data_IF_520588540186
#
_entry.id   IF_520588540186
#
_cell.length_a   1.000
_cell.length_b   1.000
_cell.length_c   1.000
_cell.angle_alpha   90.00
_cell.angle_beta   90.00
_cell.angle_gamma   90.00
#
_symmetry.space_group_name_H-M   'P 1'
#
loop_
_entity.id
_entity.type
_entity.pdbx_description
1 polymer ?
#
# COMPACT_ATOMS: atom_id res chain seq x y z
N UNK A 1 -16.44 -3.78 -1.19
CA UNK A 1 -15.88 -3.69 -2.70
C UNK A 1 -16.55 -2.27 -2.92
N UNK A 2 -15.71 -1.62 -3.71
CA UNK A 2 -15.85 -0.13 -3.91
C UNK A 2 -17.10 -0.24 -4.69
N UNK A 3 -18.64 0.39 -4.74
CA UNK A 3 -19.62 0.85 -5.17
C UNK A 3 -19.14 0.98 -6.59
N UNK A 4 -18.64 0.88 -7.72
CA UNK A 4 -18.96 1.10 -9.02
C UNK A 4 -20.25 1.76 -9.87
N UNK A 5 -21.01 1.31 -9.36
CA UNK A 5 -22.69 1.92 -10.18
C UNK A 5 -22.96 3.57 -9.42
N UNK A 6 -22.63 3.57 -8.50
CA UNK A 6 -23.03 4.75 -7.37
C UNK A 6 -21.66 6.12 -7.54
N UNK A 7 -20.84 5.20 -7.76
CA UNK A 7 -19.36 6.53 -8.22
C UNK A 7 -19.63 6.94 -9.96
N UNK A 8 -20.25 5.72 -10.74
CA UNK A 8 -20.39 6.49 -12.58
C UNK A 8 -21.96 7.32 -12.36
N UNK A 9 -22.74 6.93 -11.39
CA UNK A 9 -23.71 7.88 -11.33
C UNK A 9 -23.26 9.47 -10.61
N UNK A 10 -22.73 9.01 -10.21
CA UNK A 10 -22.01 10.72 -9.23
C UNK A 10 -20.97 11.44 -10.46
N UNK A 11 -20.30 10.50 -11.71
CA UNK A 11 -19.26 11.05 -12.21
C UNK A 11 -20.46 11.95 -13.65
N UNK A 12 -20.88 11.08 -13.64
CA UNK A 12 -22.17 11.65 -15.09
C UNK A 12 -22.89 12.76 -14.66
N UNK A 13 -23.28 12.57 -13.47
CA UNK A 13 -24.03 14.02 -12.58
C UNK A 13 -23.16 15.08 -12.75
N UNK A 14 -21.62 15.27 -12.39
CA UNK A 14 -20.90 15.85 -12.26
C UNK A 14 -20.48 16.61 -13.55
N UNK A 15 -20.38 15.32 -14.45
CA UNK A 15 -20.16 16.08 -16.35
C UNK A 15 -21.29 15.97 -16.67
N UNK A 16 -22.25 16.21 -16.07
CA UNK A 16 -23.80 17.09 -16.67
C UNK A 16 -23.41 18.48 -16.47
N UNK A 17 -23.45 18.73 -14.75
CA UNK A 17 -23.03 20.13 -14.55
C UNK A 17 -22.23 20.76 -14.98
N UNK A 18 -21.00 19.70 -15.02
CA UNK A 18 -19.90 20.77 -15.94
C UNK A 18 -20.42 20.88 -17.27
N UNK A 19 -20.83 20.31 -17.82
CA UNK A 19 -21.24 20.65 -19.39
C UNK A 19 -21.83 21.82 -19.26
N UNK A 20 -22.97 22.21 -18.23
CA UNK A 20 -23.88 23.52 -17.67
C UNK A 20 -22.75 24.63 -17.91
N UNK A 21 -22.18 24.42 -16.69
CA UNK A 21 -21.05 25.79 -16.42
C UNK A 21 -20.22 25.63 -17.64
N UNK A 22 -19.80 25.34 -18.64
CA UNK A 22 -18.80 25.10 -19.79
C UNK A 22 -19.73 25.97 -20.53
N UNK A 23 -20.77 25.55 -21.12
CA UNK A 23 -21.72 26.63 -21.72
C UNK A 23 -22.05 28.16 -21.40
N UNK A 24 -21.85 27.67 -19.79
CA UNK A 24 -22.20 29.49 -19.53
C UNK A 24 -21.08 30.16 -19.83
N UNK A 25 -19.72 29.81 -19.51
CA UNK A 25 -18.33 30.13 -19.44
C UNK A 25 -18.18 30.64 -21.42
N UNK A 26 -18.51 29.42 -21.90
CA UNK A 26 -18.39 30.13 -23.44
C UNK A 26 -19.51 30.61 -24.19
N UNK A 27 -20.41 30.86 -23.81
CA UNK A 27 -22.07 31.43 -24.83
C UNK A 27 -22.62 32.44 -23.72
N UNK A 28 -22.38 32.76 -22.68
CA UNK A 28 -22.97 33.04 -21.61
C UNK A 28 -23.31 34.59 -22.04
N UNK A 29 -22.51 34.96 -22.28
CA UNK A 29 -22.43 36.89 -22.95
C UNK A 29 -23.14 36.87 -24.34
N UNK A 30 -23.27 35.86 -25.09
CA UNK A 30 -24.20 35.71 -26.38
C UNK A 30 -24.98 35.39 -26.59
N UNK A 31 -25.49 34.30 -25.80
CA UNK A 31 -26.71 33.46 -25.26
C UNK A 31 -27.89 34.38 -23.90
N UNK A 32 -27.28 35.05 -22.98
CA UNK A 32 -27.87 34.96 -21.94
C UNK A 32 -27.52 36.94 -21.12
N UNK A 33 -28.45 37.40 -21.01
CA UNK A 33 -27.73 38.88 -19.69
C UNK A 33 -27.54 38.94 -18.69
N UNK A 34 -26.24 37.63 -18.44
CA UNK A 34 -25.86 37.48 -17.28
C UNK A 34 -25.23 38.68 -16.88
N UNK A 35 -24.99 38.50 -15.31
CA UNK A 35 -24.16 39.61 -14.38
C UNK A 35 -22.82 38.99 -14.49
N UNK A 36 -21.99 39.60 -14.44
CA UNK A 36 -20.27 39.27 -15.00
C UNK A 36 -19.68 38.74 -13.54
N UNK A 37 -20.77 38.98 -12.09
CA UNK A 37 -19.87 38.71 -10.98
C UNK A 37 -20.63 37.37 -10.49
N UNK A 38 -21.69 37.05 -11.72
CA UNK A 38 -22.16 35.56 -12.02
C UNK A 38 -21.06 34.67 -12.75
N UNK A 39 -20.73 35.57 -14.00
CA UNK A 39 -19.57 34.66 -14.62
C UNK A 39 -18.50 34.36 -13.97
N UNK A 40 -17.73 35.25 -13.56
CA UNK A 40 -16.60 35.20 -12.61
C UNK A 40 -16.57 33.79 -11.54
N UNK A 41 -17.96 34.14 -10.66
CA UNK A 41 -18.13 33.22 -10.01
C UNK A 41 -18.12 31.54 -10.34
N UNK A 42 -18.93 31.31 -11.62
CA UNK A 42 -19.06 30.47 -12.47
C UNK A 42 -17.61 30.10 -13.31
N UNK A 43 -16.88 30.37 -13.72
CA UNK A 43 -15.42 30.25 -14.45
C UNK A 43 -14.60 29.66 -13.01
N UNK A 44 -14.98 29.93 -11.57
CA UNK A 44 -14.41 29.52 -10.56
C UNK A 44 -14.73 28.08 -10.25
N UNK A 45 -16.11 28.04 -10.00
CA UNK A 45 -16.69 27.07 -10.10
C UNK A 45 -16.51 25.29 -11.13
N UNK A 46 -16.54 26.15 -12.77
CA UNK A 46 -15.89 24.98 -13.30
C UNK A 46 -14.66 25.08 -13.27
N UNK A 47 -14.02 25.21 -12.86
CA UNK A 47 -12.28 24.97 -12.72
C UNK A 47 -12.35 24.47 -11.84
N UNK A 48 -12.83 24.07 -10.66
CA UNK A 48 -12.82 23.29 -8.97
C UNK A 48 -13.48 21.90 -9.66
N UNK A 49 -14.76 21.91 -10.57
CA UNK A 49 -15.50 20.74 -10.57
C UNK A 49 -14.95 20.03 -11.99
N UNK A 50 -14.13 20.98 -12.57
CA UNK A 50 -13.42 19.71 -13.59
C UNK A 50 -12.41 19.57 -12.95
N UNK A 51 -11.62 20.27 -12.39
CA UNK A 51 -10.46 19.31 -11.28
C UNK A 51 -10.90 18.23 -10.46
N UNK A 52 -11.88 18.13 -9.30
CA UNK A 52 -12.79 17.33 -9.00
C UNK A 52 -12.93 16.16 -9.99
N UNK A 53 -13.56 16.54 -11.03
CA UNK A 53 -14.08 15.18 -11.56
C UNK A 53 -13.47 14.53 -12.50
N UNK A 54 -11.75 15.15 -12.79
CA UNK A 54 -10.71 14.29 -13.22
C UNK A 54 -9.92 13.53 -12.27
N UNK A 55 -9.52 13.97 -10.98
CA UNK A 55 -9.38 13.42 -9.97
C UNK A 55 -10.27 12.12 -9.38
N UNK A 56 -11.57 12.16 -9.36
CA UNK A 56 -12.29 11.16 -9.41
C UNK A 56 -12.67 10.54 -10.41
N UNK A 57 -12.59 10.23 -11.57
CA UNK A 57 -12.50 9.25 -12.62
C UNK A 57 -11.30 9.07 -12.53
N UNK A 58 -9.89 9.14 -12.29
CA UNK A 58 -8.70 8.85 -12.01
C UNK A 58 -8.69 7.79 -11.11
N UNK A 59 -9.18 8.34 -10.25
CA UNK A 59 -9.21 7.02 -8.79
C UNK A 59 -10.03 5.80 -9.23
N UNK A 60 -11.42 5.87 -9.49
CA UNK A 60 -12.05 5.66 -10.19
C UNK A 60 -11.52 4.00 -11.57
N UNK A 61 -11.03 4.83 -12.57
CA UNK A 61 -9.92 4.43 -13.61
C UNK A 61 -8.87 3.62 -12.81
N UNK A 62 -8.32 3.86 -11.58
CA UNK A 62 -6.71 3.47 -11.16
C UNK A 62 -7.31 2.07 -10.24
N UNK A 63 -8.56 2.22 -9.42
CA UNK A 63 -9.15 0.87 -8.90
C UNK A 63 -9.88 0.19 -9.76
N UNK A 64 -10.79 0.29 -10.81
CA UNK A 64 -10.92 -0.52 -11.77
C UNK A 64 -9.77 -1.54 -12.54
N UNK A 65 -8.72 -0.86 -12.29
CA UNK A 65 -7.60 -1.45 -12.87
C UNK A 65 -6.55 -2.35 -12.14
N UNK A 66 -6.99 -2.07 -10.92
CA UNK A 66 -6.35 -2.83 -9.51
C UNK A 66 -7.61 -3.95 -9.82
N UNK A 67 -8.80 -4.12 -9.81
CA UNK A 67 -9.75 -4.99 -9.46
C UNK A 67 -9.89 -5.84 -10.72
N UNK A 68 -9.71 -5.30 -12.11
CA UNK A 68 -9.30 -5.82 -13.65
C UNK A 68 -7.46 -6.91 -13.30
N UNK A 69 -6.72 -6.30 -12.59
CA UNK A 69 -5.66 -6.84 -12.45
C UNK A 69 -5.59 -8.24 -11.41
N UNK A 70 -6.31 -8.26 -10.45
CA UNK A 70 -6.52 -8.98 -9.59
C UNK A 70 -7.40 -10.25 -10.45
N UNK A 71 -8.65 -9.79 -10.79
CA UNK A 71 -9.35 -10.95 -11.08
C UNK A 71 -8.48 -11.89 -12.35
N UNK A 72 -7.64 -10.88 -13.00
CA UNK A 72 -6.87 -11.65 -14.38
C UNK A 72 -5.82 -12.74 -13.81
N UNK A 73 -5.18 -12.64 -12.61
CA UNK A 73 -4.71 -13.31 -11.65
C UNK A 73 -4.93 -14.75 -11.72
N UNK A 74 -4.58 -15.43 -12.79
CA UNK A 74 -4.58 -17.20 -13.02
C UNK A 74 -3.58 -17.79 -11.85
N UNK A 75 -3.28 -18.24 -11.17
CA UNK A 75 -2.39 -18.94 -10.87
C UNK A 75 -2.08 -20.35 -11.42
N UNK A 76 -0.75 -20.28 -12.11
CA UNK A 76 0.27 -21.09 -12.95
C UNK A 76 0.54 -21.91 -11.80
N UNK A 77 0.71 -23.43 -12.51
CA UNK A 77 1.05 -24.43 -11.88
C UNK A 77 2.38 -24.58 -10.91
N UNK A 78 3.50 -23.40 -11.56
CA UNK A 78 4.67 -23.14 -11.67
C UNK A 78 4.76 -21.54 -11.45
N UNK A 79 5.28 -21.23 -10.17
CA UNK A 79 5.69 -19.41 -10.08
C UNK A 79 6.78 -19.39 -9.22
N UNK A 80 7.51 -18.08 -9.42
CA UNK A 80 8.57 -17.15 -8.27
C UNK A 80 8.15 -16.14 -7.88
N UNK A 81 7.66 -16.00 -6.70
CA UNK A 81 7.84 -14.68 -5.62
C UNK A 81 9.11 -14.56 -5.40
N UNK A 82 9.21 -12.83 -5.47
CA UNK A 82 10.69 -12.28 -4.89
C UNK A 82 9.91 -11.52 -3.54
N UNK A 83 10.34 -11.11 -2.66
CA UNK A 83 10.18 -10.37 -0.99
C UNK A 83 10.22 -9.22 -2.21
N UNK A 84 9.39 -8.07 -1.28
CA UNK A 84 9.10 -6.48 -2.18
C UNK A 84 10.62 -5.84 -1.39
N UNK A 85 10.61 -5.12 -2.32
CA UNK A 85 12.19 -4.39 -1.97
C UNK A 85 11.66 -3.19 -1.55
N UNK A 86 11.81 -2.99 0.10
CA UNK A 86 11.11 -1.76 0.75
C UNK A 86 12.65 -0.42 0.74
N UNK A 87 12.96 -0.23 -0.44
CA UNK A 87 14.22 0.95 -0.92
C UNK A 87 13.79 2.35 -0.50
N UNK A 88 12.27 2.90 -0.31
CA UNK A 88 12.46 4.06 -0.02
C UNK A 88 12.34 3.85 1.67
N UNK A 89 11.85 3.22 1.80
CA UNK A 89 11.33 2.82 3.76
C UNK A 89 12.87 2.82 4.49
N UNK A 90 14.20 1.77 4.02
CA UNK A 90 15.47 1.88 4.00
C UNK A 90 15.76 3.09 3.66
N UNK A 91 16.17 4.08 2.67
CA UNK A 91 16.70 5.30 2.46
C UNK A 91 16.24 6.06 3.97
N UNK A 92 14.61 6.22 4.27
CA UNK A 92 14.74 6.85 4.98
C UNK A 92 14.89 6.84 6.62
N UNK A 93 15.21 5.17 6.73
CA UNK A 93 15.37 4.92 8.38
C UNK A 93 16.91 5.36 8.14
N UNK A 94 17.86 5.36 7.16
CA UNK A 94 19.53 5.50 7.59
C UNK A 94 19.37 6.84 7.26
N UNK A 95 18.99 7.83 6.48
CA UNK A 95 18.58 8.97 6.52
C UNK A 95 18.17 10.20 8.01
N UNK A 96 17.58 9.03 8.95
CA UNK A 96 17.00 9.40 10.06
C UNK A 96 18.12 9.24 11.11
N UNK A 97 18.53 8.02 11.32
CA UNK A 97 20.06 7.65 11.56
C UNK A 97 21.32 8.54 11.40
N UNK A 98 20.99 9.07 10.20
CA UNK A 98 22.40 10.35 10.10
C UNK A 98 22.23 11.20 10.90
N UNK A 99 20.32 11.69 10.69
CA UNK A 99 20.42 13.10 11.31
C UNK A 99 20.05 13.05 12.79
N UNK A 100 20.19 11.36 13.64
CA UNK A 100 20.36 11.72 14.84
C UNK A 100 22.21 11.58 15.28
N UNK A 101 23.00 10.92 14.57
CA UNK A 101 24.40 11.31 14.49
C UNK A 101 24.54 12.36 14.77
N UNK A 102 24.34 13.04 13.38
CA UNK A 102 24.28 14.35 13.21
C UNK A 102 23.99 15.45 14.40
N UNK A 103 23.03 15.54 15.02
CA UNK A 103 22.64 16.17 16.90
C UNK A 103 23.30 15.56 17.56
N UNK A 104 23.79 14.27 17.34
CA UNK A 104 25.02 13.81 18.69
C UNK A 104 26.00 14.64 18.51
N UNK A 105 26.53 15.03 17.52
CA UNK A 105 27.70 15.35 16.86
C UNK A 105 28.00 17.06 17.10
N UNK A 106 26.98 17.21 16.57
CA UNK A 106 26.77 18.80 17.06
C UNK A 106 26.38 19.62 18.26
N UNK A 107 26.11 18.30 19.20
CA UNK A 107 26.07 18.84 20.68
C UNK A 107 24.87 19.12 21.24
N UNK A 108 23.88 19.02 19.70
CA UNK A 108 22.14 19.56 20.05
C UNK A 108 21.31 18.38 21.09
N UNK A 109 21.98 16.64 21.22
CA UNK A 109 21.22 16.07 21.78
C UNK A 109 21.51 16.47 23.03
N UNK A 110 22.63 17.00 24.08
CA UNK A 110 22.91 17.05 25.23
C UNK A 110 22.55 18.43 25.32
N UNK A 111 22.26 19.17 24.53
CA UNK A 111 21.56 20.63 25.11
C UNK A 111 20.21 20.73 25.11
N UNK A 112 19.60 19.19 24.96
CA UNK A 112 18.12 18.61 25.35
C UNK A 112 18.01 17.64 26.62
N UNK A 113 19.25 17.62 27.37
CA UNK A 113 18.91 17.31 28.54
C UNK A 113 19.15 15.45 28.42
N UNK A 114 18.89 15.39 29.81
CA UNK A 114 19.36 13.65 29.69
C UNK A 114 18.27 12.86 28.82
N UNK A 115 16.82 13.47 28.45
CA UNK A 115 15.63 12.68 27.69
C UNK A 115 16.34 13.10 26.48
N UNK A 116 16.88 13.87 25.73
CA UNK A 116 17.59 13.88 24.58
C UNK A 116 18.75 12.88 24.34
N UNK A 117 19.07 12.69 25.46
CA UNK A 117 20.47 11.74 25.40
C UNK A 117 19.58 10.72 25.34
N UNK A 118 18.82 9.88 26.41
CA UNK A 118 18.34 8.80 25.76
C UNK A 118 17.94 8.28 24.66
N UNK A 119 17.00 9.09 24.64
CA UNK A 119 15.80 9.67 23.40
C UNK A 119 16.97 9.37 21.81
N UNK A 120 17.89 9.78 21.67
CA UNK A 120 19.11 9.39 20.48
C UNK A 120 19.59 8.51 20.64
N UNK A 121 20.30 7.85 22.20
CA UNK A 121 20.73 6.25 22.29
C UNK A 121 19.58 4.97 22.07
N UNK A 122 18.26 5.26 21.75
CA UNK A 122 17.30 4.75 22.01
C UNK A 122 17.29 4.55 19.96
N UNK A 123 17.20 5.47 19.66
CA UNK A 123 17.36 5.31 18.06
C UNK A 123 18.58 4.81 17.48
N UNK A 124 19.68 5.41 18.16
CA UNK A 124 20.82 4.26 17.56
C UNK A 124 20.81 2.98 17.78
N UNK A 125 20.38 2.15 19.10
CA UNK A 125 19.85 0.74 18.63
C UNK A 125 18.97 0.52 18.13
N UNK A 126 17.62 1.11 18.29
CA UNK A 126 16.42 0.68 17.20
C UNK A 126 16.69 1.19 15.68
N UNK A 127 17.02 2.30 15.03
CA UNK A 127 16.91 1.95 13.57
C UNK A 127 17.96 0.97 13.13
N UNK A 128 19.07 1.02 13.79
CA UNK A 128 19.92 -0.26 12.65
C UNK A 128 19.38 -1.63 13.01
N UNK A 129 18.90 -2.21 13.75
CA UNK A 129 17.87 -2.88 14.21
C UNK A 129 16.47 -3.52 12.87
N UNK A 130 16.15 -2.29 12.71
CA UNK A 130 14.74 -2.38 12.24
C UNK A 130 15.77 -2.58 10.34
N UNK A 131 16.41 -1.45 9.99
CA UNK A 131 17.40 -1.34 8.98
C UNK A 131 17.39 -2.98 8.49
N UNK A 132 18.75 -3.46 9.61
CA UNK A 132 19.11 -4.90 9.12
C UNK A 132 17.77 -6.01 8.51
N UNK A 133 16.77 -5.90 9.69
CA UNK A 133 15.62 -7.17 9.28
C UNK A 133 15.05 -6.34 7.95
N UNK A 134 14.65 -5.19 7.33
CA UNK A 134 14.66 -5.12 6.49
C UNK A 134 14.97 -5.71 5.10
N UNK A 135 17.02 -5.25 5.39
CA UNK A 135 17.85 -5.67 4.34
C UNK A 135 17.32 -7.06 4.08
N UNK A 136 17.23 -8.05 5.19
CA UNK A 136 17.65 -9.28 5.59
C UNK A 136 16.01 -9.75 4.94
N UNK A 137 15.29 -9.59 5.17
CA UNK A 137 14.10 -9.87 4.53
C UNK A 137 13.98 -9.57 2.96
N UNK A 138 14.88 -9.39 2.26
CA UNK A 138 15.03 -8.95 1.08
C UNK A 138 15.55 -10.12 -0.02
N UNK A 139 16.00 -10.97 0.82
CA UNK A 139 16.98 -11.76 -0.10
C UNK A 139 16.10 -13.25 0.23
N UNK A 140 14.75 -13.33 0.80
CA UNK A 140 13.61 -13.93 0.51
C UNK A 140 12.79 -14.28 -0.78
N UNK A 141 12.92 -15.57 -1.45
CA UNK A 141 12.11 -15.55 -2.42
C UNK A 141 11.73 -17.00 -2.36
N UNK A 142 10.05 -17.35 -2.70
CA UNK A 142 9.37 -18.68 -2.86
C UNK A 142 9.49 -19.04 -4.36
N UNK A 143 9.57 -20.21 -4.84
CA UNK A 143 9.37 -20.81 -5.64
C UNK A 143 7.95 -21.86 -5.46
N UNK A 144 7.06 -22.08 -5.95
CA UNK A 144 6.11 -22.68 -6.33
C UNK A 144 5.74 -23.64 -7.00
N UNK A 145 5.83 -24.76 -7.11
CA UNK A 145 5.83 -25.95 -7.91
C UNK A 145 4.76 -26.77 -7.25
N UNK A 146 3.13 -26.40 -7.93
CA UNK A 146 1.98 -27.02 -7.88
C UNK A 146 1.60 -27.24 -5.97
N UNK A 147 2.06 -28.32 -5.56
CA UNK A 147 1.93 -28.70 -3.91
C UNK A 147 3.28 -28.21 -3.16
N UNK A 148 4.01 -28.31 -3.84
CA UNK A 148 5.86 -27.75 -3.39
C UNK A 148 5.94 -26.49 -3.50
N UNK A 149 6.57 -25.67 -2.36
CA UNK A 149 7.02 -24.72 -1.98
C UNK A 149 8.55 -24.72 -1.40
N UNK A 150 9.30 -24.26 -1.88
CA UNK A 150 10.62 -23.82 -2.06
C UNK A 150 10.95 -22.90 -1.51
N UNK A 151 11.89 -22.60 -0.48
CA UNK A 151 12.34 -21.12 0.02
C UNK A 151 13.77 -21.12 -0.10
N UNK A 152 13.88 -19.61 -0.88
CA UNK A 152 15.08 -19.55 -0.91
C UNK A 152 15.37 -18.42 -0.33
N UNK A 153 16.98 -18.21 0.55
CA UNK A 153 17.70 -17.15 0.84
C UNK A 153 18.84 -17.09 0.07
N UNK A 154 19.13 -15.46 -0.21
CA UNK A 154 19.82 -15.15 -1.25
C UNK A 154 20.45 -15.78 -2.62
N UNK A 155 19.27 -16.51 -3.15
CA UNK A 155 19.23 -17.56 -4.22
C UNK A 155 19.63 -19.38 -3.55
N UNK A 156 19.80 -19.29 -2.59
CA UNK A 156 20.38 -20.76 -1.88
C UNK A 156 18.99 -21.36 -1.28
N UNK A 157 18.53 -22.70 -1.94
CA UNK A 157 17.36 -23.48 -1.09
C UNK A 157 17.43 -23.64 0.23
N UNK A 158 17.47 -22.63 1.28
CA UNK A 158 17.11 -23.07 2.68
C UNK A 158 16.38 -23.88 3.06
N UNK A 159 14.90 -24.49 2.45
CA UNK A 159 13.66 -25.71 2.86
C UNK A 159 13.29 -25.58 1.47
N UNK A 160 12.54 -26.85 1.70
CA UNK A 160 11.18 -27.18 0.93
C UNK A 160 10.02 -27.63 1.60
N UNK A 161 8.87 -27.14 1.59
CA UNK A 161 7.97 -28.08 2.09
C UNK A 161 6.66 -28.18 1.46
N UNK A 162 5.68 -29.65 1.46
CA UNK A 162 4.28 -29.48 0.83
C UNK A 162 3.58 -28.76 1.93
N UNK A 163 2.73 -28.12 0.61
CA UNK A 163 1.90 -27.58 1.47
C UNK A 163 0.64 -28.15 2.37
N UNK A 164 0.71 -29.26 2.41
CA UNK A 164 -0.24 -30.26 3.51
C UNK A 164 0.60 -30.17 5.02
N UNK A 165 1.68 -29.14 5.05
CA UNK A 165 2.41 -29.05 6.02
C UNK A 165 2.33 -27.73 7.03
N UNK A 166 1.29 -26.83 5.54
CA UNK A 166 1.45 -25.83 6.40
C UNK A 166 0.57 -25.67 7.39
N UNK A 167 0.50 -25.12 8.83
CA UNK A 167 -0.37 -25.26 9.75
C UNK A 167 -1.55 -23.64 9.62
N UNK A 168 -0.61 -22.73 8.89
CA UNK A 168 -1.57 -21.30 9.21
C UNK A 168 -0.64 -20.50 8.15
N UNK A 169 -1.22 -19.39 7.26
CA UNK A 169 -0.43 -18.36 6.59
C UNK A 169 -1.25 -17.34 7.01
N UNK A 170 0.00 -16.31 7.25
CA UNK A 170 -1.12 -15.29 8.31
C UNK A 170 -0.44 -13.68 6.57
N UNK A 171 -1.54 -13.19 6.68
CA UNK A 171 -1.48 -11.64 5.61
C UNK A 171 -1.62 -10.67 6.57
N UNK A 172 -0.98 -9.60 6.42
CA UNK A 172 -1.05 -8.59 7.30
C UNK A 172 -0.29 -7.18 7.05
N UNK A 173 -0.45 -6.10 6.90
CA UNK A 173 0.01 -5.06 6.87
C UNK A 173 0.72 -4.04 7.77
N UNK A 174 1.92 -3.09 7.18
CA UNK A 174 1.93 -2.04 8.42
C UNK A 174 0.83 -1.31 8.17
N UNK A 175 0.45 -1.73 9.41
CA UNK A 175 -1.08 -0.42 10.00
C UNK A 175 -0.48 0.51 9.85
N UNK A 176 -0.67 1.85 9.06
CA UNK A 176 -0.84 3.20 10.23
C UNK A 176 -2.24 2.93 10.83
N UNK A 177 -2.22 3.29 11.92
CA UNK A 177 -3.59 3.48 12.59
C UNK A 177 -4.13 4.61 12.14
N UNK A 178 -4.83 4.48 11.28
CA UNK A 178 -5.74 5.85 11.26
C UNK A 178 -6.82 5.85 12.31
N UNK A 179 -7.11 6.38 13.00
CA UNK A 179 -9.00 6.60 14.00
C UNK A 179 -9.39 7.64 12.88
N UNK A 180 -10.39 6.69 12.24
CA UNK A 180 -11.42 6.98 11.90
C UNK A 180 -12.98 7.23 12.77
N UNK A 181 -13.37 7.73 12.98
CA UNK A 181 -15.05 8.27 13.60
C UNK A 181 -15.39 7.03 14.46
N UNK A 182 -14.45 7.10 16.00
CA UNK A 182 -14.67 6.40 17.32
C UNK A 182 -14.75 4.96 17.40
N UNK A 183 -14.27 4.30 15.80
CA UNK A 183 -13.34 2.45 15.14
C UNK A 183 -12.54 2.51 14.79
N UNK A 184 -11.44 1.87 15.57
CA UNK A 184 -10.11 1.77 15.27
C UNK A 184 -10.66 0.57 13.89
N UNK A 185 -10.48 1.17 13.33
CA UNK A 185 -10.52 0.73 11.75
C UNK A 185 -8.82 0.25 11.20
N UNK A 186 -8.70 -0.85 11.14
CA UNK A 186 -6.88 -0.99 10.53
C UNK A 186 -6.90 -0.97 9.01
N UNK A 187 -6.61 0.54 8.73
CA UNK A 187 -6.28 0.39 7.37
C UNK A 187 -5.04 0.44 7.13
N UNK A 188 -4.73 -0.89 6.32
CA UNK A 188 -3.02 -1.06 5.91
C UNK A 188 -2.72 -0.66 4.48
N UNK A 189 -2.27 0.61 4.55
CA UNK A 189 -1.51 1.95 4.05
C UNK A 189 -0.13 1.22 3.94
N UNK A 190 0.19 0.39 3.78
CA UNK A 190 1.52 -0.51 3.91
C UNK A 190 1.51 -1.63 2.64
N UNK A 191 3.07 -1.98 2.01
CA UNK A 191 2.98 -3.16 1.51
C UNK A 191 2.19 -4.49 2.14
N UNK A 192 2.08 -5.41 1.69
CA UNK A 192 1.56 -6.79 2.58
C UNK A 192 2.44 -7.31 3.17
N UNK A 193 2.59 -7.95 4.09
CA UNK A 193 3.68 -8.93 4.84
C UNK A 193 2.81 -10.28 4.79
N UNK A 194 3.58 -11.66 4.49
CA UNK A 194 3.33 -12.31 4.62
C UNK A 194 3.72 -13.46 5.74
N UNK A 195 3.02 -14.14 6.49
CA UNK A 195 3.76 -15.02 7.34
C UNK A 195 3.69 -16.76 7.62
N UNK A 196 4.25 -16.99 7.02
CA UNK A 196 3.63 -18.80 7.17
C UNK A 196 4.44 -19.31 7.92
N UNK A 197 3.47 -20.49 8.83
CA UNK A 197 3.80 -21.46 9.99
C UNK A 197 3.66 -22.95 8.71
N UNK A 198 4.67 -23.01 9.09
CA UNK A 198 5.16 -25.14 8.81
C UNK A 198 5.25 -25.81 9.73
N UNK A 199 4.92 -27.20 10.01
CA UNK A 199 5.48 -28.15 10.26
C UNK A 199 6.82 -28.32 9.98
N UNK A 200 7.79 -27.69 11.29
CA UNK A 200 9.63 -28.27 11.29
C UNK A 200 10.31 -27.24 10.23
N UNK A 201 9.45 -25.63 10.50
CA UNK A 201 10.27 -25.12 10.19
C UNK A 201 9.87 -23.67 10.93
N UNK A 202 10.77 -22.78 11.31
CA UNK A 202 10.51 -21.46 11.73
C UNK A 202 9.60 -20.32 10.94
N UNK A 203 8.92 -19.84 11.52
CA UNK A 203 7.84 -18.63 11.00
C UNK A 203 8.76 -17.92 9.98
N UNK A 204 8.46 -18.11 8.82
CA UNK A 204 9.39 -16.83 7.74
C UNK A 204 8.17 -15.92 7.40
N UNK A 205 9.01 -14.50 7.71
CA UNK A 205 8.22 -13.23 6.81
C UNK A 205 8.56 -12.73 5.95
N UNK A 206 7.80 -12.83 4.36
CA UNK A 206 7.92 -12.14 3.50
C UNK A 206 7.23 -10.93 3.36
N UNK A 207 7.88 -9.88 2.88
CA UNK A 207 7.06 -8.72 2.33
C UNK A 207 7.07 -9.11 0.87
N UNK A 208 5.52 -8.34 0.50
CA UNK A 208 4.83 -8.88 -0.68
C UNK A 208 4.51 -7.67 -1.52
N UNK A 209 4.58 -7.82 -2.61
CA UNK A 209 4.32 -6.41 -3.95
C UNK A 209 2.61 -6.74 -3.41
N UNK A 210 1.21 -6.03 -3.88
CA UNK A 210 -0.13 -6.07 -4.08
C UNK A 210 -0.33 -7.48 -4.96
N UNK A 211 0.35 -7.56 -5.54
CA UNK A 211 0.14 -8.97 -7.53
C UNK A 211 0.46 -9.77 -6.42
N UNK A 212 1.58 -10.21 -5.60
CA UNK A 212 2.27 -11.25 -5.58
C UNK A 212 1.16 -11.82 -4.03
N UNK A 213 0.84 -10.69 -3.35
CA UNK A 213 -0.19 -11.01 -2.51
C UNK A 213 -1.29 -11.58 -2.89
N UNK A 214 -2.02 -10.97 -3.64
CA UNK A 214 -3.25 -11.50 -4.74
C UNK A 214 -2.85 -13.32 -4.97
N UNK A 215 -1.83 -13.33 -6.38
CA UNK A 215 -1.38 -14.66 -6.34
C UNK A 215 -1.45 -15.70 -5.43
N UNK A 216 -0.59 -15.50 -4.43
CA UNK A 216 -0.40 -16.44 -2.87
C UNK A 216 -1.23 -16.50 -2.78
N UNK A 217 -2.37 -15.35 -2.47
CA UNK A 217 -3.98 -15.68 -1.70
C UNK A 217 -4.74 -16.47 -2.73
N UNK A 218 -4.83 -16.25 -3.97
CA UNK A 218 -5.79 -17.60 -4.46
C UNK A 218 -4.95 -18.61 -4.48
N UNK A 219 -3.36 -18.76 -4.55
CA UNK A 219 -2.72 -20.23 -4.66
C UNK A 219 -3.35 -21.05 -3.40
N UNK A 220 -3.17 -20.36 -2.21
CA UNK A 220 -3.46 -21.01 -1.33
C UNK A 220 -5.05 -20.83 -0.41
N UNK A 221 -5.81 -20.62 -1.19
CA UNK A 221 -7.09 -20.84 -1.32
C UNK A 221 -7.39 -22.21 -2.38
N UNK A 222 -7.07 -21.88 -3.26
CA UNK A 222 -6.82 -23.26 -4.33
C UNK A 222 -6.68 -24.54 -3.75
N UNK A 223 -5.95 -24.53 -2.98
CA UNK A 223 -5.40 -25.10 -1.60
C UNK A 223 -6.02 -25.82 -0.51
N UNK A 224 -6.80 -24.75 0.01
CA UNK A 224 -7.63 -25.48 0.99
C UNK A 224 -6.93 -25.06 2.48
N UNK A 225 -5.90 -24.67 2.00
CA UNK A 225 -4.88 -23.82 3.72
C UNK A 225 -5.54 -22.78 4.62
N UNK A 226 -5.06 -23.08 5.72
CA UNK A 226 -6.09 -21.93 6.63
C UNK A 226 -5.33 -20.75 7.00
N UNK A 227 -5.77 -19.80 6.36
CA UNK A 227 -5.60 -18.12 6.02
C UNK A 227 -6.09 -17.19 7.01
N UNK A 228 -5.32 -16.35 7.72
CA UNK A 228 -5.67 -15.35 8.62
C UNK A 228 -5.52 -13.74 8.20
N UNK A 229 -6.40 -13.40 7.27
CA UNK A 229 -5.92 -12.59 6.34
C UNK A 229 -6.58 -11.22 7.01
N UNK A 230 -5.53 -10.07 7.93
CA UNK A 230 -6.19 -9.19 8.34
C UNK A 230 -5.36 -8.01 7.55
N UNK A 231 -4.78 -7.93 6.39
CA UNK A 231 -4.70 -6.93 5.42
C UNK A 231 -5.89 -6.07 4.73
N UNK A 232 -7.04 -6.63 4.61
CA UNK A 232 -7.95 -6.26 4.23
C UNK A 232 -7.96 -4.56 3.84
N UNK A 233 -8.48 -4.33 2.43
CA UNK A 233 -8.25 -2.98 1.96
C UNK A 233 -9.03 -2.01 2.80
#
# INVERSE_FOLDING_TARGET
MPDFKSRKIALNIMLFVLLISLMIVLFGDKLFEIERDFEIKNKIFCGFLAFFYLALLGDTYFTKRRMEAKEKIKVPNEFKVFAFKQNLHILLYTFALLFDIFLIISGKARSSGIVGIIFSVALLIFLPYFIYNMIKRRYYSLEVKSKNIKIFFKNEEIGSFEIKNISLVKFFGIGVFFKKRGFLRKRNGGYPIMKIYAYGIDAIEIPLTLRDYWLLKNYFKRYRVNLDDTYVE
#
